data_IF_920649010728
#
_entry.id   IF_920649010728
#
_cell.length_a   1.000
_cell.length_b   1.000
_cell.length_c   1.000
_cell.angle_alpha   90.00
_cell.angle_beta   90.00
_cell.angle_gamma   90.00
#
_symmetry.space_group_name_H-M   'P 1'
#
loop_
_entity.id
_entity.type
_entity.pdbx_description
1 polymer ?
#
# COMPACT_ATOMS: atom_id res chain seq x y z
N UNK A 1 2.35 0.67 -5.59
CA UNK A 1 2.70 1.86 -5.79
C UNK A 1 2.82 2.65 -4.35
N UNK A 2 2.75 4.25 -4.28
CA UNK A 2 2.78 4.90 -3.39
C UNK A 2 2.12 6.35 -3.24
N UNK A 3 1.61 6.66 -2.45
CA UNK A 3 1.32 8.27 -2.45
C UNK A 3 2.57 9.57 -2.01
N UNK A 4 2.82 10.23 -2.72
CA UNK A 4 3.41 11.70 -2.40
C UNK A 4 2.47 12.67 -3.01
N UNK A 5 2.71 13.79 -2.22
CA UNK A 5 2.40 15.33 -2.48
C UNK A 5 3.60 16.05 -2.42
N UNK A 6 3.74 17.32 -3.11
CA UNK A 6 4.67 18.67 -2.88
C UNK A 6 4.09 19.48 -2.33
N UNK A 7 4.60 20.53 -1.45
CA UNK A 7 4.45 21.65 -0.94
C UNK A 7 4.07 22.73 -2.05
N UNK A 8 4.63 23.09 -2.83
CA UNK A 8 4.69 23.93 -4.05
C UNK A 8 3.72 23.30 -5.71
N UNK A 9 4.16 21.88 -5.79
CA UNK A 9 3.74 20.96 -6.49
C UNK A 9 2.03 20.45 -6.67
N UNK A 10 1.20 21.23 -7.15
CA UNK A 10 -0.27 20.68 -6.95
C UNK A 10 -0.90 20.44 -8.10
N UNK A 11 -2.03 18.78 -7.28
CA UNK A 11 -2.61 18.36 -8.07
C UNK A 11 -4.18 18.67 -8.20
N UNK A 12 -4.62 18.09 -9.46
CA UNK A 12 -6.58 18.27 -9.14
C UNK A 12 -6.89 17.32 -8.62
N UNK A 13 -6.48 16.39 -8.48
CA UNK A 13 -6.29 14.34 -7.88
C UNK A 13 -6.07 14.59 -6.10
N UNK A 14 -7.02 14.00 -5.40
CA UNK A 14 -6.74 13.97 -4.38
C UNK A 14 -6.40 12.29 -4.46
N UNK A 15 -5.29 11.41 -3.36
CA UNK A 15 -4.78 10.10 -3.80
C UNK A 15 -5.19 9.18 -2.60
N UNK A 16 -5.38 7.76 -2.06
CA UNK A 16 -4.96 7.25 -0.58
C UNK A 16 -4.69 5.99 -1.18
N UNK A 17 -4.13 5.17 -0.35
CA UNK A 17 -4.00 3.48 -0.48
C UNK A 17 -5.09 2.86 0.19
N UNK A 18 -5.79 2.46 -0.24
CA UNK A 18 -6.81 1.61 0.25
C UNK A 18 -6.30 0.04 0.38
N UNK A 19 -6.13 -0.31 1.95
CA UNK A 19 -5.60 -1.22 2.13
C UNK A 19 -6.12 -2.80 2.68
N UNK A 20 -6.33 -4.11 1.81
CA UNK A 20 -6.88 -4.68 2.89
C UNK A 20 -5.52 -5.26 3.75
N UNK A 21 -5.77 -6.04 5.14
CA UNK A 21 -5.30 -6.77 5.94
C UNK A 21 -5.20 -8.00 5.82
N UNK A 22 -4.26 -8.80 5.00
CA UNK A 22 -4.37 -9.77 5.42
C UNK A 22 -3.95 -10.78 6.20
N UNK A 23 -4.87 -11.93 6.93
CA UNK A 23 -3.88 -12.59 8.08
C UNK A 23 -4.16 -13.82 7.69
N UNK A 24 -3.15 -14.66 7.81
CA UNK A 24 -2.70 -16.18 7.44
C UNK A 24 -3.26 -17.26 8.67
N UNK A 25 -3.34 -18.42 9.04
CA UNK A 25 -3.44 -18.85 9.77
C UNK A 25 -3.18 -20.57 9.02
N UNK A 26 -2.77 -21.31 9.51
CA UNK A 26 -2.32 -22.69 9.78
C UNK A 26 -3.03 -23.11 8.20
N UNK A 27 -2.67 -23.74 7.58
CA UNK A 27 -1.14 -24.17 7.33
C UNK A 27 -0.21 -23.68 6.38
N UNK A 28 -0.73 -22.02 6.30
CA UNK A 28 0.16 -21.55 5.26
C UNK A 28 0.32 -19.91 5.94
N UNK A 29 1.03 -19.56 6.58
CA UNK A 29 1.52 -18.00 7.37
C UNK A 29 2.43 -17.46 6.64
N UNK A 30 3.06 -17.52 5.59
CA UNK A 30 3.98 -16.96 5.09
C UNK A 30 3.38 -15.61 4.11
N UNK A 31 3.07 -14.37 4.75
CA UNK A 31 2.85 -13.24 4.23
C UNK A 31 2.98 -12.73 3.71
N UNK A 32 4.71 -12.72 4.01
CA UNK A 32 5.63 -12.36 3.05
C UNK A 32 5.88 -12.57 1.61
N UNK A 33 5.61 -14.11 1.64
CA UNK A 33 6.24 -14.67 0.45
C UNK A 33 4.58 -14.59 -0.51
N UNK A 34 3.32 -14.71 -0.01
CA UNK A 34 2.10 -14.28 -0.97
C UNK A 34 2.11 -12.54 -1.22
N UNK A 35 2.48 -11.81 -0.55
CA UNK A 35 2.55 -10.38 -1.00
C UNK A 35 3.81 -9.83 -2.26
N UNK A 36 5.04 -10.98 -1.62
CA UNK A 36 6.20 -11.26 -3.14
C UNK A 36 5.56 -11.53 -4.21
N UNK A 37 4.63 -12.90 -4.15
CA UNK A 37 3.86 -13.62 -5.26
C UNK A 37 2.81 -12.68 -5.80
N UNK A 38 2.20 -11.68 -5.28
CA UNK A 38 1.25 -10.89 -5.98
C UNK A 38 2.19 -9.88 -6.79
N UNK A 39 2.71 -9.60 -6.04
CA UNK A 39 3.96 -8.20 -6.52
C UNK A 39 4.92 -8.63 -7.85
N UNK A 40 5.10 -9.86 -8.12
CA UNK A 40 5.61 -10.76 -9.34
C UNK A 40 4.71 -10.56 -10.11
N UNK A 41 3.38 -11.14 -10.04
CA UNK A 41 2.54 -11.53 -10.87
C UNK A 41 1.84 -9.97 -11.35
N UNK A 42 1.82 -8.91 -10.73
CA UNK A 42 1.74 -7.64 -11.17
C UNK A 42 2.60 -6.89 -12.02
N UNK A 43 3.91 -6.74 -11.56
CA UNK A 43 5.03 -6.84 -12.29
C UNK A 43 4.52 -7.24 -14.05
N UNK A 44 5.01 -8.79 -13.82
CA UNK A 44 4.61 -8.93 -15.55
C UNK A 44 3.31 -8.70 -15.64
N UNK A 45 1.85 -8.53 -15.11
CA UNK A 45 0.80 -8.29 -16.07
C UNK A 45 0.96 -6.52 -16.48
N UNK A 46 1.57 -6.64 -15.65
CA UNK A 46 2.09 -4.38 -15.70
C UNK A 46 2.68 -4.16 -16.60
N UNK A 47 4.37 -5.31 -16.95
CA UNK A 47 5.39 -5.15 -18.06
C UNK A 47 6.14 -4.39 -17.45
N UNK A 48 6.23 -4.68 -16.42
CA UNK A 48 7.49 -3.83 -15.26
C UNK A 48 7.34 -2.46 -14.85
N UNK A 49 5.51 -2.45 -15.00
CA UNK A 49 5.26 -0.91 -14.55
C UNK A 49 3.48 -1.38 -13.24
N UNK A 50 3.21 -0.37 -12.63
CA UNK A 50 2.22 -0.06 -11.68
C UNK A 50 0.83 -0.83 -12.78
N UNK A 51 0.14 -1.12 -12.65
CA UNK A 51 -1.70 -0.91 -13.35
C UNK A 51 -2.30 -0.04 -13.08
N UNK A 52 -3.27 0.14 -13.72
CA UNK A 52 -3.62 1.00 -13.75
C UNK A 52 -5.48 0.98 -14.37
N UNK A 53 -6.31 1.13 -14.33
CA UNK A 53 -7.81 0.92 -14.36
C UNK A 53 -8.67 1.68 -13.64
N UNK A 54 -9.63 2.04 -14.51
CA UNK A 54 -10.86 2.43 -14.33
C UNK A 54 -11.65 1.66 -13.25
N UNK A 55 -12.80 2.34 -12.31
CA UNK A 55 -13.19 1.20 -11.21
C UNK A 55 -14.41 1.03 -12.18
N UNK A 56 -15.15 1.62 -12.65
CA UNK A 56 -16.32 1.18 -14.07
C UNK A 56 -16.19 0.30 -15.06
N UNK A 57 -14.58 -0.22 -15.36
CA UNK A 57 -14.23 -1.11 -16.00
C UNK A 57 -13.74 -2.26 -15.19
N UNK A 58 -13.19 -2.43 -13.91
CA UNK A 58 -13.32 -2.82 -13.26
C UNK A 58 -14.12 -3.78 -12.41
N UNK A 59 -15.39 -3.18 -12.57
CA UNK A 59 -16.94 -3.40 -11.69
C UNK A 59 -17.43 -4.63 -13.27
N UNK A 60 -17.11 -4.29 -14.32
CA UNK A 60 -17.87 -4.58 -15.51
C UNK A 60 -16.54 -5.70 -15.93
N UNK A 61 -15.52 -6.47 -15.22
CA UNK A 61 -15.06 -7.48 -15.54
C UNK A 61 -14.07 -7.15 -16.79
N UNK A 62 -14.12 -6.00 -16.53
CA UNK A 62 -13.14 -6.09 -18.13
C UNK A 62 -11.78 -4.62 -17.84
N UNK A 63 -11.06 -5.00 -18.65
CA UNK A 63 -9.55 -4.36 -18.56
C UNK A 63 -9.73 -2.71 -19.28
N UNK A 64 -8.93 -2.04 -18.52
CA UNK A 64 -8.95 -0.31 -19.30
C UNK A 64 -7.69 -0.50 -20.38
N UNK A 65 -8.19 0.31 -21.05
CA UNK A 65 -7.01 1.15 -22.09
C UNK A 65 -6.64 2.49 -22.21
N UNK A 66 -6.02 2.68 -22.82
CA UNK A 66 -5.64 4.32 -22.42
C UNK A 66 -6.58 5.23 -23.15
N UNK A 67 -7.24 4.60 -24.59
CA UNK A 67 -8.26 5.34 -25.14
C UNK A 67 -9.30 5.43 -23.95
N UNK A 68 -9.73 4.38 -23.12
CA UNK A 68 -10.78 4.49 -22.19
C UNK A 68 -10.24 5.55 -21.07
N UNK A 69 -9.01 5.16 -20.28
CA UNK A 69 -9.06 6.43 -19.39
C UNK A 69 -8.91 7.79 -19.96
N UNK A 70 -8.43 8.22 -21.42
CA UNK A 70 -8.30 9.33 -21.80
C UNK A 70 -9.66 9.91 -21.70
N UNK A 71 -11.22 9.36 -21.46
CA UNK A 71 -11.93 9.64 -21.74
C UNK A 71 -12.40 9.84 -20.49
N UNK A 72 -11.73 9.43 -19.47
CA UNK A 72 -12.41 9.95 -17.67
C UNK A 72 -12.53 11.66 -17.85
N UNK A 73 -12.56 12.05 -16.86
CA UNK A 73 -12.76 13.86 -16.02
C UNK A 73 -11.42 13.65 -15.35
N UNK A 74 -10.68 12.59 -15.28
CA UNK A 74 -9.50 11.98 -14.54
C UNK A 74 -8.50 11.97 -15.20
N UNK A 75 -7.44 12.65 -15.20
CA UNK A 75 -6.43 12.44 -15.28
C UNK A 75 -5.28 11.92 -14.48
N UNK A 76 -4.72 10.67 -15.12
CA UNK A 76 -3.66 10.20 -14.37
C UNK A 76 -2.32 10.71 -13.68
N UNK A 77 -2.05 10.77 -12.26
CA UNK A 77 -0.70 11.42 -12.15
C UNK A 77 0.23 11.13 -12.29
N UNK A 78 0.15 9.60 -12.28
CA UNK A 78 1.16 8.45 -12.24
C UNK A 78 1.32 7.99 -13.99
N UNK A 79 1.42 8.74 -14.68
CA UNK A 79 1.55 8.56 -16.11
C UNK A 79 2.46 7.10 -16.48
N UNK A 80 3.25 7.12 -16.32
CA UNK A 80 4.16 5.27 -15.85
C UNK A 80 3.57 4.26 -15.54
N UNK A 81 2.58 3.94 -16.26
CA UNK A 81 1.88 2.76 -15.56
C UNK A 81 1.51 2.03 -16.43
N UNK A 82 0.78 1.18 -16.35
CA UNK A 82 -0.22 0.06 -17.82
C UNK A 82 -0.93 -0.43 -17.16
N UNK A 83 -2.38 0.12 -18.42
CA UNK A 83 -3.57 -0.35 -18.48
C UNK A 83 -4.07 -1.49 -18.41
N UNK A 84 -4.59 -2.18 -17.67
CA UNK A 84 -5.01 -3.18 -17.45
C UNK A 84 -6.24 -4.07 -16.72
N UNK A 85 -6.30 -5.15 -16.38
CA UNK A 85 -7.35 -6.05 -15.45
C UNK A 85 -6.68 -6.39 -13.64
N UNK A 86 -6.55 -5.28 -12.90
CA UNK A 86 -6.59 -6.07 -11.70
C UNK A 86 -7.25 -7.17 -10.85
N UNK A 87 -8.01 -7.26 -11.59
CA UNK A 87 -8.81 -8.64 -10.90
C UNK A 87 -7.96 -10.18 -11.54
N UNK A 88 -7.11 -9.94 -12.46
CA UNK A 88 -6.09 -10.89 -12.84
C UNK A 88 -5.02 -11.14 -11.62
N UNK A 89 -4.45 -10.19 -11.07
CA UNK A 89 -3.37 -10.05 -10.07
C UNK A 89 -3.82 -9.86 -8.61
N UNK A 90 -5.19 -9.42 -7.93
CA UNK A 90 -5.85 -9.48 -7.06
C UNK A 90 -6.27 -10.50 -6.30
N UNK A 91 -5.98 -11.30 -5.23
CA UNK A 91 -7.18 -12.65 -4.78
C UNK A 91 -8.52 -11.85 -4.69
N UNK A 92 -9.70 -12.56 -5.18
CA UNK A 92 -11.03 -12.08 -4.87
C UNK A 92 -11.46 -11.54 -3.46
N UNK A 93 -10.80 -12.39 -2.62
CA UNK A 93 -10.87 -11.53 -1.25
C UNK A 93 -10.63 -10.21 -1.21
N UNK A 94 -9.22 -9.85 -1.75
CA UNK A 94 -8.68 -8.42 -1.40
C UNK A 94 -9.34 -7.64 -2.25
N UNK A 95 -9.80 -7.81 -3.74
CA UNK A 95 -10.82 -7.22 -4.46
C UNK A 95 -12.05 -6.78 -4.28
N UNK A 96 -12.95 -8.46 -3.51
CA UNK A 96 -13.91 -7.98 -3.22
C UNK A 96 -13.81 -6.98 -1.54
N UNK A 97 -13.32 -6.90 -0.88
CA UNK A 97 -13.30 -6.10 0.22
C UNK A 97 -12.61 -4.59 -0.43
N UNK A 98 -11.91 -4.45 -1.39
CA UNK A 98 -11.63 -2.99 -1.86
C UNK A 98 -12.90 -2.20 -2.53
N UNK A 99 -13.71 -3.54 -3.28
CA UNK A 99 -15.10 -3.00 -3.79
C UNK A 99 -16.11 -2.37 -2.76
N UNK A 100 -16.43 -3.26 -1.80
CA UNK A 100 -17.52 -2.92 -0.84
C UNK A 100 -16.71 -1.68 0.05
N UNK A 101 -15.62 -1.80 1.05
CA UNK A 101 -15.01 -0.28 0.96
C UNK A 101 -15.66 0.88 0.55
N UNK A 102 -15.07 0.75 -1.03
CA UNK A 102 -15.27 2.08 -2.28
C UNK A 102 -16.97 2.55 -2.08
N UNK A 103 -17.73 1.51 -2.24
CA UNK A 103 -19.34 1.29 -2.20
C UNK A 103 -19.61 1.93 -0.76
N UNK A 104 -19.02 2.18 0.60
CA UNK A 104 -19.06 2.40 1.78
C UNK A 104 -18.39 3.18 1.77
N UNK A 105 -17.54 3.43 1.85
CA UNK A 105 -17.48 4.81 1.74
C UNK A 105 -17.57 6.47 0.59
N UNK A 106 -18.34 5.83 -0.41
CA UNK A 106 -18.75 6.73 -1.29
C UNK A 106 -20.24 6.97 -0.46
N UNK A 107 -20.77 6.37 0.40
CA UNK A 107 -21.92 7.11 1.63
C UNK A 107 -21.45 8.74 2.22
N UNK A 108 -19.92 8.16 2.51
CA UNK A 108 -19.73 9.35 3.67
C UNK A 108 -18.86 10.33 2.62
N UNK A 109 -18.44 10.42 1.41
CA UNK A 109 -17.56 11.00 0.05
C UNK A 109 -18.20 10.61 -0.79
N UNK A 110 -19.07 11.47 -1.15
CA UNK A 110 -19.75 11.66 -2.53
C UNK A 110 -18.99 11.49 -3.79
N UNK A 111 -19.32 10.49 -5.03
CA UNK A 111 -18.56 10.54 -6.22
C UNK A 111 -17.32 9.57 -6.08
N UNK A 112 -16.74 8.89 -4.76
CA UNK A 112 -15.54 7.99 -4.59
C UNK A 112 -16.01 6.79 -5.41
N UNK A 113 -16.81 6.19 -5.70
CA UNK A 113 -17.35 4.97 -6.40
C UNK A 113 -18.01 5.44 -7.96
N UNK A 114 -17.26 6.87 -8.41
CA UNK A 114 -17.70 7.44 -9.53
C UNK A 114 -17.05 6.00 -10.68
N UNK A 115 -17.68 5.52 -11.66
CA UNK A 115 -16.81 4.65 -12.81
C UNK A 115 -15.58 5.01 -13.35
N UNK A 116 -15.37 6.64 -13.15
CA UNK A 116 -13.91 7.51 -13.76
C UNK A 116 -12.82 7.17 -12.49
N UNK A 117 -13.33 7.01 -11.34
CA UNK A 117 -12.11 6.56 -10.48
C UNK A 117 -10.81 6.20 -10.89
N UNK A 118 -9.99 5.89 -10.37
CA UNK A 118 -8.58 5.52 -11.60
C UNK A 118 -8.19 4.79 -10.08
N UNK A 119 -7.71 3.40 -10.21
CA UNK A 119 -7.13 2.43 -9.30
C UNK A 119 -6.26 1.97 -9.89
N UNK A 120 -5.02 2.19 -9.07
CA UNK A 120 -3.77 1.69 -9.61
C UNK A 120 -3.39 0.46 -8.24
N UNK A 121 -2.67 -0.10 -9.09
CA UNK A 121 -2.28 -1.32 -8.49
C UNK A 121 -1.43 -2.24 -8.28
N UNK A 122 -0.20 -2.86 -8.05
CA UNK A 122 -0.59 -3.35 -6.05
C UNK A 122 0.00 -2.10 -5.56
N UNK A 123 -0.91 -1.85 -4.09
CA UNK A 123 -0.07 -1.60 -2.92
C UNK A 123 -0.05 -2.34 -1.85
N UNK A 124 1.61 -3.04 -1.60
CA UNK A 124 2.02 -4.15 -0.50
C UNK A 124 2.92 -3.13 0.35
N UNK A 125 2.44 -3.53 1.49
CA UNK A 125 3.01 -3.11 3.02
C UNK A 125 3.31 -4.25 3.46
N UNK A 126 4.73 -4.84 3.70
CA UNK A 126 5.02 -5.81 4.39
C UNK A 126 4.95 -5.01 5.64
N UNK A 127 4.29 -5.54 6.54
CA UNK A 127 4.02 -4.91 7.67
C UNK A 127 4.12 -6.53 9.18
N UNK A 128 5.35 -7.37 8.65
CA UNK A 128 5.30 -9.15 9.05
C UNK A 128 6.65 -8.88 10.11
N UNK A 129 7.06 -7.87 10.46
CA UNK A 129 8.65 -7.95 11.70
C UNK A 129 8.16 -7.08 12.51
N UNK A 130 8.15 -7.58 13.87
CA UNK A 130 8.14 -6.52 14.92
C UNK A 130 9.45 -7.13 15.91
N UNK A 131 10.36 -6.30 15.90
CA UNK A 131 11.42 -6.57 16.85
C UNK A 131 11.05 -6.53 18.27
N UNK A 132 10.93 -7.83 19.00
CA UNK A 132 10.79 -7.19 20.59
C UNK A 132 11.70 -6.52 21.19
N UNK A 133 11.70 -5.10 21.62
CA UNK A 133 12.53 -4.27 22.94
C UNK A 133 12.28 -4.21 23.79
N UNK A 134 13.16 -3.51 24.81
CA UNK A 134 12.60 -3.12 26.20
C UNK A 134 12.72 -1.84 25.85
N UNK A 135 11.90 -1.07 26.94
CA UNK A 135 12.04 0.13 26.85
C UNK A 135 12.65 1.52 26.76
N UNK A 136 13.94 0.47 26.05
CA UNK A 136 15.54 1.65 25.79
C UNK A 136 15.63 1.24 24.59
N UNK A 137 14.92 0.52 23.85
CA UNK A 137 14.81 0.07 22.45
C UNK A 137 16.38 -1.17 22.17
N UNK A 138 16.58 -1.79 23.29
CA UNK A 138 17.49 -2.63 23.23
C UNK A 138 16.40 -3.70 23.21
N UNK A 139 17.36 -4.82 22.45
CA UNK A 139 16.74 -6.40 21.92
C UNK A 139 16.70 -7.37 23.34
N UNK A 140 16.63 -8.46 22.59
CA UNK A 140 17.05 -9.47 23.37
C UNK A 140 18.51 -9.94 23.29
N UNK A 141 18.87 -9.40 22.99
CA UNK A 141 20.79 -9.07 22.29
C UNK A 141 21.25 -7.98 23.32
N UNK A 142 22.02 -7.96 23.99
CA UNK A 142 22.74 -7.36 24.80
C UNK A 142 23.66 -6.51 23.96
N UNK A 143 23.34 -5.50 23.67
CA UNK A 143 23.88 -4.17 23.40
C UNK A 143 23.63 -4.07 22.00
N UNK A 144 22.54 -4.18 21.49
CA UNK A 144 21.89 -4.39 19.69
C UNK A 144 20.86 -3.59 20.36
N UNK A 145 20.32 -2.58 20.05
CA UNK A 145 19.69 -1.43 19.91
C UNK A 145 18.84 -1.33 18.20
N UNK A 146 17.45 -1.24 18.11
CA UNK A 146 16.43 -0.71 16.99
C UNK A 146 15.82 0.19 17.16
N UNK A 147 15.34 0.46 15.98
CA UNK A 147 14.11 1.90 15.73
C UNK A 147 13.95 1.80 14.59
N UNK A 148 13.15 3.08 14.73
CA UNK A 148 12.20 2.57 12.95
C UNK A 148 11.49 2.11 12.96
N UNK A 149 10.86 2.25 11.38
CA UNK A 149 10.03 1.49 10.83
C UNK A 149 10.59 -0.02 10.42
N UNK A 150 11.48 -0.25 10.27
CA UNK A 150 12.24 -1.47 9.93
C UNK A 150 12.60 -2.47 11.11
N UNK A 151 11.98 -1.94 12.22
CA UNK A 151 12.10 -2.83 13.28
C UNK A 151 10.83 -3.41 13.56
N UNK A 152 9.45 -2.83 12.64
CA UNK A 152 8.51 -2.64 13.39
C UNK A 152 7.74 -1.59 14.57
N UNK A 153 8.66 -1.29 14.81
CA UNK A 153 7.96 -0.03 15.99
C UNK A 153 7.57 1.23 15.59
N UNK A 154 7.47 1.72 14.19
CA UNK A 154 6.89 2.40 13.83
C UNK A 154 5.90 2.56 12.46
N UNK A 155 5.73 3.41 12.26
CA UNK A 155 4.80 3.78 11.17
C UNK A 155 4.22 5.25 10.33
N UNK A 156 5.44 5.82 10.72
CA UNK A 156 5.59 7.48 10.19
C UNK A 156 6.65 8.04 10.56
N UNK A 157 7.39 8.78 10.06
CA UNK A 157 8.07 9.92 10.46
C UNK A 157 8.45 10.06 11.95
N UNK A 158 7.53 11.06 12.55
CA UNK A 158 7.73 11.17 14.00
C UNK A 158 7.92 10.65 14.72
N UNK A 159 7.20 8.73 14.85
CA UNK A 159 7.17 7.59 15.42
C UNK A 159 8.65 7.38 15.22
N UNK A 160 9.11 7.10 14.03
CA UNK A 160 10.47 6.54 13.94
C UNK A 160 11.47 7.26 14.65
N UNK A 161 11.35 8.87 14.41
CA UNK A 161 12.42 9.80 14.82
C UNK A 161 12.17 9.43 16.85
N UNK A 162 10.94 9.51 17.45
CA UNK A 162 10.79 9.27 18.40
C UNK A 162 11.44 7.41 19.29
N UNK A 163 11.40 6.24 18.39
CA UNK A 163 12.01 5.40 18.67
C UNK A 163 13.48 5.93 18.79
N UNK A 164 14.35 6.46 17.84
CA UNK A 164 15.72 6.56 16.97
C UNK A 164 16.46 7.37 18.52
N UNK A 165 15.50 8.56 19.27
CA UNK A 165 15.54 8.84 20.36
C UNK A 165 16.11 8.50 21.59
N UNK A 166 14.61 7.33 21.71
CA UNK A 166 14.81 6.24 22.77
C UNK A 166 16.13 5.21 22.57
N UNK A 167 16.18 4.67 21.83
CA UNK A 167 17.38 3.88 21.45
C UNK A 167 18.63 4.49 21.92
N UNK A 168 18.92 5.85 21.19
CA UNK A 168 20.36 6.68 21.63
C UNK A 168 20.77 7.15 22.78
N UNK A 169 19.57 7.11 23.64
CA UNK A 169 19.25 7.34 25.42
C UNK A 169 19.47 5.89 26.19
N UNK A 170 18.88 4.94 25.77
CA UNK A 170 19.29 3.55 25.74
C UNK A 170 20.87 3.15 25.55
N UNK A 171 21.28 3.36 24.58
CA UNK A 171 22.69 3.68 24.12
C UNK A 171 23.67 4.39 25.41
N UNK A 172 23.16 5.75 25.44
CA UNK A 172 24.04 6.55 26.56
C UNK A 172 24.01 6.12 27.71
N UNK A 173 23.10 5.76 28.56
CA UNK A 173 23.00 4.84 29.80
C UNK A 173 23.94 3.83 29.69
N UNK A 174 24.19 3.05 28.86
CA UNK A 174 24.85 2.07 28.92
C UNK A 174 26.10 1.62 28.88
N UNK A 175 26.64 2.70 28.47
CA UNK A 175 28.45 2.80 28.36
C UNK A 175 28.84 3.54 29.86
#
# INVERSE_FOLDING_TARGET
>A
VNGESYREIKSKNTNFALLVTLRLTDPYTDVLELGKSIAKIATKVGVGKPLIQRLGDLERGRRSTWERIARSTITPTLRDSTPGDISLVLPHRVLSNILETISRLDIVYPGLASPQTLIYAPEIKYYSVVIDVNKRMETSIEGIYVAGDGAGLSRGINIAAATGILAARGIAESL
#
